data_IF_929933426773
#
_entry.id   IF_929933426773
#
_cell.length_a   1.000
_cell.length_b   1.000
_cell.length_c   1.000
_cell.angle_alpha   90.00
_cell.angle_beta   90.00
_cell.angle_gamma   90.00
#
_symmetry.space_group_name_H-M   'P 1'
#
loop_
_entity.id
_entity.type
_entity.pdbx_description
1 polymer ?
#
# COMPACT_ATOMS: atom_id res chain seq x y z
N UNK A 1 -55.19 -14.58 9.26
CA UNK A 1 -54.31 -13.65 9.20
C UNK A 1 -53.21 -13.85 9.23
N UNK A 2 -52.20 -13.52 8.54
CA UNK A 2 -50.91 -13.83 8.33
C UNK A 2 -50.26 -12.75 8.39
N UNK A 3 -49.70 -12.21 9.48
CA UNK A 3 -48.47 -10.81 9.39
C UNK A 3 -47.68 -10.76 8.43
N UNK A 4 -47.72 -9.75 7.63
CA UNK A 4 -46.30 -9.60 6.78
C UNK A 4 -45.42 -8.73 7.23
N UNK A 5 -44.39 -9.83 7.37
CA UNK A 5 -43.03 -9.13 7.83
C UNK A 5 -42.91 -7.78 6.83
N UNK A 6 -42.94 -6.79 7.13
CA UNK A 6 -42.19 -5.41 6.87
C UNK A 6 -40.87 -5.64 7.26
N UNK A 7 -40.13 -5.68 5.60
CA UNK A 7 -38.48 -5.89 5.38
C UNK A 7 -38.30 -4.49 5.46
N UNK A 8 -37.69 -4.18 6.37
CA UNK A 8 -36.93 -3.34 6.88
C UNK A 8 -35.49 -2.61 5.56
N UNK A 9 -35.73 -1.02 6.00
CA UNK A 9 -34.53 -1.16 4.76
C UNK A 9 -33.27 -1.22 5.15
N UNK A 10 -32.86 -2.21 4.06
CA UNK A 10 -31.46 -2.51 3.47
C UNK A 10 -30.33 -1.41 3.67
N UNK A 11 -29.47 -1.01 4.62
CA UNK A 11 -28.80 -0.18 5.06
C UNK A 11 -27.76 -0.63 3.93
N UNK A 12 -27.67 -0.28 2.56
CA UNK A 12 -26.71 -0.16 2.12
C UNK A 12 -25.52 1.17 2.54
N UNK A 13 -24.71 0.54 2.82
CA UNK A 13 -23.72 1.75 3.66
C UNK A 13 -23.01 1.80 2.61
N UNK A 14 -23.34 2.61 1.82
CA UNK A 14 -23.21 3.77 0.69
C UNK A 14 -22.08 4.76 1.49
N UNK A 15 -20.64 4.30 1.44
CA UNK A 15 -19.88 5.04 2.04
C UNK A 15 -19.73 6.75 1.17
N UNK A 16 -19.75 7.73 2.46
CA UNK A 16 -19.68 8.89 1.18
C UNK A 16 -18.83 9.61 0.60
N UNK A 17 -17.44 8.55 0.74
CA UNK A 17 -16.56 8.72 -0.37
C UNK A 17 -16.63 7.85 -2.12
N UNK A 18 -17.60 8.75 -2.81
CA UNK A 18 -17.80 8.36 -3.89
C UNK A 18 -16.12 8.07 -4.76
N UNK A 19 -16.14 6.99 -5.15
CA UNK A 19 -15.31 6.48 -6.31
C UNK A 19 -15.12 7.25 -7.47
N UNK A 20 -15.66 8.42 -7.79
CA UNK A 20 -16.20 9.18 -8.86
C UNK A 20 -15.08 10.55 -8.60
N UNK A 21 -14.33 10.46 -7.79
CA UNK A 21 -13.64 11.87 -7.74
C UNK A 21 -12.21 11.82 -8.78
N UNK A 22 -11.54 10.14 -8.53
CA UNK A 22 -10.27 9.85 -9.18
C UNK A 22 -10.38 10.00 -10.50
N UNK A 23 -9.86 11.02 -11.14
CA UNK A 23 -9.73 11.64 -12.75
C UNK A 23 -9.77 10.05 -13.51
N UNK A 24 -10.08 10.87 -14.62
CA UNK A 24 -10.11 9.32 -15.85
C UNK A 24 -8.55 8.87 -16.21
N UNK A 25 -7.78 9.86 -15.88
CA UNK A 25 -6.10 9.76 -16.41
C UNK A 25 -5.75 8.15 -15.75
N UNK A 26 -6.37 7.79 -14.15
CA UNK A 26 -5.52 7.01 -13.54
C UNK A 26 -6.24 5.58 -14.09
N UNK A 27 -7.77 5.87 -14.45
CA UNK A 27 -8.46 5.23 -14.61
C UNK A 27 -7.78 3.66 -15.83
N UNK A 28 -7.09 3.97 -16.77
CA UNK A 28 -6.40 3.37 -17.72
C UNK A 28 -5.26 2.39 -17.19
N UNK A 29 -4.95 2.87 -16.30
CA UNK A 29 -3.66 1.46 -15.70
C UNK A 29 -4.66 1.02 -14.70
N UNK A 30 -5.30 1.44 -13.81
CA UNK A 30 -5.86 0.50 -12.67
C UNK A 30 -6.62 -0.32 -12.80
N UNK A 31 -7.52 0.21 -13.95
CA UNK A 31 -8.85 -0.82 -14.55
C UNK A 31 -8.48 -2.57 -15.11
N UNK A 32 -6.97 -2.12 -15.84
CA UNK A 32 -6.42 -3.59 -16.26
C UNK A 32 -6.05 -4.36 -15.31
N UNK A 33 -5.33 -4.09 -14.22
CA UNK A 33 -4.59 -5.19 -12.84
C UNK A 33 -5.65 -5.30 -12.17
N UNK A 34 -6.56 -4.06 -11.88
CA UNK A 34 -7.71 -4.66 -11.03
C UNK A 34 -8.55 -5.65 -10.90
N UNK A 35 -9.11 -5.89 -12.03
CA UNK A 35 -9.61 -7.49 -12.04
C UNK A 35 -8.97 -8.86 -10.96
N UNK A 36 -9.30 -8.36 -9.61
CA UNK A 36 -9.03 -9.46 -8.84
C UNK A 36 -8.45 -9.32 -7.50
N UNK A 37 -7.88 -7.92 -7.51
CA UNK A 37 -7.50 -7.27 -6.12
C UNK A 37 -8.42 -6.73 -5.21
N UNK A 38 -8.65 -7.41 -4.06
CA UNK A 38 -9.12 -6.33 -3.10
C UNK A 38 -9.41 -5.28 -2.54
N UNK A 39 -10.62 -4.64 -2.22
CA UNK A 39 -10.32 -3.22 -2.28
C UNK A 39 -9.45 -2.81 -0.98
N UNK A 40 -8.81 -3.08 -0.39
CA UNK A 40 -7.62 -3.20 0.57
C UNK A 40 -6.30 -2.66 -0.18
N UNK A 41 -6.17 -3.77 -1.23
CA UNK A 41 -5.22 -3.97 -2.15
C UNK A 41 -5.15 -2.90 -3.24
N UNK A 42 -6.08 -2.80 -3.81
CA UNK A 42 -6.69 -1.06 -4.44
C UNK A 42 -6.24 -0.37 -4.11
N UNK A 43 -6.61 0.17 -2.72
CA UNK A 43 -6.35 1.00 -1.75
C UNK A 43 -4.56 1.11 -1.34
N UNK A 44 -4.21 0.10 -0.78
CA UNK A 44 -2.45 0.10 -1.42
C UNK A 44 -1.76 0.53 -2.42
N UNK A 45 -1.96 -0.17 -3.58
CA UNK A 45 -1.87 0.25 -4.79
C UNK A 45 -1.48 1.66 -4.99
N UNK A 46 -2.85 2.44 -4.84
CA UNK A 46 -2.85 3.47 -5.16
C UNK A 46 -1.91 4.73 -4.19
N UNK A 47 -1.59 4.60 -2.83
CA UNK A 47 -0.57 5.14 -2.16
C UNK A 47 0.56 4.65 -1.92
N UNK A 48 0.72 3.58 -2.88
CA UNK A 48 2.28 2.83 -3.71
C UNK A 48 2.16 4.01 -4.72
N UNK A 49 1.53 3.93 -5.37
CA UNK A 49 1.87 4.77 -6.51
C UNK A 49 1.73 6.45 -5.96
N UNK A 50 1.05 7.26 -5.39
CA UNK A 50 1.48 8.07 -4.68
C UNK A 50 2.99 8.31 -4.24
N UNK A 51 3.58 7.91 -3.09
CA UNK A 51 4.74 7.14 -3.05
C UNK A 51 5.85 7.01 -3.97
N UNK A 52 5.52 6.62 -5.12
CA UNK A 52 6.02 6.51 -6.20
C UNK A 52 6.44 7.80 -7.07
N UNK A 53 5.50 8.71 -6.81
CA UNK A 53 5.32 9.90 -7.48
C UNK A 53 6.08 10.76 -6.61
N UNK A 54 5.99 11.06 -5.42
CA UNK A 54 6.63 11.76 -4.62
C UNK A 54 8.26 11.99 -4.34
N UNK A 55 8.25 10.10 -4.45
CA UNK A 55 9.85 9.73 -5.18
C UNK A 55 10.40 10.45 -5.95
N UNK A 56 9.89 10.06 -7.65
CA UNK A 56 10.54 11.19 -8.48
C UNK A 56 10.34 12.44 -8.42
N UNK A 57 10.29 13.31 -7.30
CA UNK A 57 9.77 14.82 -7.54
C UNK A 57 11.03 14.98 -6.27
N UNK A 58 10.56 14.25 -5.14
CA UNK A 58 11.58 15.01 -3.85
C UNK A 58 12.16 13.75 -3.36
N UNK A 59 12.64 12.89 -4.05
CA UNK A 59 13.87 11.57 -3.06
C UNK A 59 14.64 11.94 -2.30
N UNK A 60 14.97 13.15 -1.74
CA UNK A 60 16.35 13.26 -0.85
C UNK A 60 15.01 13.44 0.43
N UNK A 61 13.72 13.56 0.13
CA UNK A 61 12.60 13.76 1.20
C UNK A 61 12.00 12.31 1.56
N UNK A 62 12.11 11.58 0.36
CA UNK A 62 11.65 10.12 0.78
C UNK A 62 13.06 9.19 1.42
N UNK A 63 13.88 10.06 1.11
CA UNK A 63 15.37 8.68 1.87
C UNK A 63 15.09 8.86 3.84
N UNK A 64 14.66 9.98 4.00
CA UNK A 64 14.21 10.23 5.41
C UNK A 64 13.78 8.84 5.79
N UNK A 65 12.50 8.11 5.39
CA UNK A 65 11.82 7.09 5.55
C UNK A 65 12.14 5.90 4.68
N UNK A 66 13.73 5.68 4.51
CA UNK A 66 14.13 4.98 3.56
C UNK A 66 13.61 3.50 4.44
N UNK A 67 14.36 3.51 6.05
CA UNK A 67 13.75 2.41 6.93
C UNK A 67 12.86 1.35 6.69
N UNK A 68 11.57 2.54 7.08
CA UNK A 68 10.48 2.23 6.90
C UNK A 68 10.00 1.43 5.77
N UNK A 69 10.62 2.32 4.34
CA UNK A 69 9.93 1.83 2.73
C UNK A 69 10.70 0.28 2.74
N UNK A 70 11.81 -0.16 3.38
CA UNK A 70 12.75 -1.27 3.48
C UNK A 70 11.76 -2.79 3.88
N UNK A 71 11.12 -2.42 5.01
CA UNK A 71 9.75 -3.12 5.73
C UNK A 71 8.44 -3.28 4.91
N UNK A 72 8.25 -2.76 3.90
CA UNK A 72 6.80 -2.70 3.42
C UNK A 72 7.04 -3.72 2.27
N UNK A 73 5.90 -4.62 2.60
CA UNK A 73 5.48 -5.61 1.87
C UNK A 73 4.73 -5.29 0.63
N UNK A 74 4.75 -4.88 -0.34
CA UNK A 74 4.38 -4.21 -1.35
C UNK A 74 2.84 -5.07 -2.47
N UNK A 75 1.97 -4.20 -2.87
CA UNK A 75 1.16 -5.31 -3.63
C UNK A 75 1.19 -5.30 -4.68
N UNK A 76 2.09 -4.31 -5.62
CA UNK A 76 2.59 -4.19 -6.74
C UNK A 76 4.33 -4.54 -6.91
N UNK A 77 4.70 -5.36 -7.41
CA UNK A 77 5.97 -6.34 -7.27
C UNK A 77 6.95 -5.16 -8.44
N UNK A 78 5.99 -4.42 -9.20
CA UNK A 78 6.73 -3.47 -10.35
C UNK A 78 6.85 -2.19 -9.22
N UNK A 79 6.29 -2.17 -8.60
CA UNK A 79 6.15 -0.62 -7.79
C UNK A 79 7.29 -0.88 -6.44
N UNK A 80 7.69 -2.03 -6.00
CA UNK A 80 9.02 -2.11 -5.11
C UNK A 80 9.92 -2.15 -6.14
N UNK A 81 9.80 -2.98 -7.55
CA UNK A 81 11.72 -2.83 -8.37
C UNK A 81 11.88 -0.93 -8.51
N UNK A 82 10.52 -0.43 -9.03
CA UNK A 82 10.65 1.18 -9.22
C UNK A 82 11.58 1.58 -8.12
N UNK A 83 10.95 1.93 -7.11
CA UNK A 83 10.73 1.94 -5.67
C UNK A 83 12.61 1.87 -5.37
N UNK A 84 13.20 0.60 -5.22
CA UNK A 84 14.30 0.40 -5.09
C UNK A 84 15.03 1.00 -6.36
N UNK A 85 14.87 1.18 -7.35
CA UNK A 85 15.92 1.83 -8.28
C UNK A 85 16.22 3.23 -8.29
N UNK A 86 14.81 3.76 -7.83
CA UNK A 86 15.10 5.06 -7.68
C UNK A 86 16.19 5.38 -6.42
N UNK A 87 15.65 4.92 -5.25
CA UNK A 87 16.28 4.51 -4.18
C UNK A 87 18.07 4.60 -4.28
N UNK A 88 18.26 3.93 -4.80
CA UNK A 88 19.85 3.52 -5.53
C UNK A 88 20.61 4.68 -5.98
N UNK A 89 19.60 5.82 -6.93
CA UNK A 89 20.26 6.67 -7.30
C UNK A 89 20.85 7.78 -6.53
N UNK A 90 22.42 8.00 -7.16
CA UNK A 90 23.22 8.91 -6.13
C UNK A 90 22.67 10.26 -5.27
N UNK A 91 22.54 11.02 -4.37
CA UNK A 91 22.46 11.84 -3.34
C UNK A 91 22.45 13.00 -4.55
N UNK A 92 22.02 13.78 -4.47
CA UNK A 92 21.38 14.90 -5.51
C UNK A 92 21.13 14.69 -6.86
N UNK A 93 20.75 12.95 -7.43
CA UNK A 93 20.33 12.93 -8.79
C UNK A 93 19.02 14.11 -8.79
N UNK A 94 18.77 14.68 -9.87
CA UNK A 94 17.56 14.96 -10.83
C UNK A 94 16.59 14.00 -10.81
N UNK A 95 15.67 15.04 -10.81
CA UNK A 95 14.16 14.62 -11.06
C UNK A 95 13.79 13.42 -12.19
N UNK A 96 14.81 13.90 -13.30
CA UNK A 96 14.98 12.97 -14.52
C UNK A 96 15.90 12.12 -14.34
N UNK A 97 16.49 12.13 -13.87
CA UNK A 97 17.69 10.79 -13.37
C UNK A 97 17.11 9.69 -12.43
N UNK A 98 16.14 10.17 -11.42
CA UNK A 98 15.71 9.14 -10.96
C UNK A 98 14.38 8.66 -11.44
N UNK A 99 13.84 9.37 -12.34
CA UNK A 99 12.75 8.64 -13.14
C UNK A 99 13.22 7.49 -14.74
N UNK A 100 14.21 8.42 -15.08
CA UNK A 100 15.31 7.35 -15.78
C UNK A 100 15.73 6.09 -15.05
N UNK A 101 16.11 5.96 -13.83
CA UNK A 101 16.20 4.88 -13.11
C UNK A 101 15.06 3.69 -12.88
N UNK A 102 14.07 4.36 -12.70
CA UNK A 102 12.77 3.47 -12.99
C UNK A 102 12.44 3.09 -13.95
N UNK A 103 12.52 3.79 -15.13
CA UNK A 103 12.47 3.24 -16.22
C UNK A 103 13.33 2.33 -17.02
N UNK A 104 14.36 2.22 -16.58
CA UNK A 104 15.60 0.91 -16.76
C UNK A 104 14.96 -0.28 -16.28
N UNK A 105 14.21 -0.11 -14.93
CA UNK A 105 13.70 -1.70 -14.47
C UNK A 105 12.75 -2.14 -14.60
N UNK A 106 11.34 -1.27 -15.15
CA UNK A 106 10.18 -1.09 -15.48
C UNK A 106 9.99 -0.35 -17.17
N UNK A 107 9.62 -0.62 -18.00
CA UNK A 107 9.44 0.13 -19.18
C UNK A 107 7.86 0.88 -19.28
N UNK A 108 7.30 0.56 -17.87
CA UNK A 108 5.99 1.42 -18.11
C UNK A 108 6.13 2.27 -16.84
N UNK A 109 7.38 2.66 -16.20
CA UNK A 109 7.93 3.35 -15.15
C UNK A 109 6.97 4.72 -15.28
N UNK A 110 7.13 5.42 -16.75
CA UNK A 110 6.87 6.66 -17.12
C UNK A 110 5.18 6.84 -16.99
N UNK A 111 4.28 6.34 -17.44
CA UNK A 111 2.97 6.05 -17.19
C UNK A 111 2.01 5.53 -16.17
N UNK A 112 2.51 5.09 -15.37
CA UNK A 112 2.93 4.51 -13.89
C UNK A 112 3.26 5.88 -13.00
N UNK A 113 4.08 6.47 -13.11
CA UNK A 113 4.68 7.94 -12.19
C UNK A 113 3.58 8.69 -12.66
N UNK A 114 2.72 8.70 -13.97
CA UNK A 114 2.00 9.87 -14.33
C UNK A 114 0.63 9.55 -13.85
N UNK A 115 0.70 8.03 -13.13
CA UNK A 115 -0.73 8.27 -12.99
C UNK A 115 -1.30 8.21 -11.44
N UNK A 116 -0.30 8.74 -10.73
CA UNK A 116 0.41 8.86 -9.14
C UNK A 116 -0.41 10.58 -9.25
N UNK A 117 -1.04 11.20 -8.22
CA UNK A 117 -1.09 12.33 -7.76
C UNK A 117 0.15 13.36 -7.26
N UNK A 118 0.60 14.18 -8.36
CA UNK A 118 1.13 14.94 -8.21
C UNK A 118 1.15 16.20 -6.95
N UNK A 119 1.50 15.84 -5.81
CA UNK A 119 1.84 16.92 -4.41
C UNK A 119 2.11 17.97 -4.94
N UNK A 120 1.49 19.26 -5.50
CA UNK A 120 2.21 20.39 -5.81
C UNK A 120 2.39 21.57 -4.63
N UNK A 121 2.20 21.54 -3.46
CA UNK A 121 1.67 22.31 -2.16
C UNK A 121 3.15 22.96 -1.94
N UNK A 122 3.75 23.41 -1.09
CA UNK A 122 4.52 24.07 -0.13
C UNK A 122 5.59 23.27 0.52
N UNK A 123 6.36 23.31 0.97
CA UNK A 123 7.39 22.09 1.38
C UNK A 123 7.14 21.60 3.02
N UNK A 124 6.16 22.89 3.71
CA UNK A 124 5.87 21.80 5.00
C UNK A 124 4.61 20.99 4.65
N UNK A 125 4.05 21.45 3.86
CA UNK A 125 2.48 20.38 3.32
C UNK A 125 3.20 18.97 2.74
N UNK A 126 4.41 19.03 1.87
CA UNK A 126 4.96 18.11 0.98
C UNK A 126 5.61 17.00 2.50
N UNK A 127 6.00 17.38 3.29
CA UNK A 127 6.71 16.60 4.19
C UNK A 127 5.48 16.25 4.87
N UNK A 128 4.19 16.46 5.22
CA UNK A 128 3.02 16.09 6.36
C UNK A 128 2.50 15.15 4.81
N UNK A 129 1.96 15.62 4.05
CA UNK A 129 1.88 14.13 2.80
C UNK A 129 2.31 13.31 2.31
N UNK A 130 3.65 13.41 2.75
CA UNK A 130 4.81 12.42 2.51
C UNK A 130 4.38 11.26 3.98
N UNK A 131 4.50 11.77 4.83
CA UNK A 131 4.42 11.32 6.31
C UNK A 131 2.71 10.49 5.93
N UNK A 132 1.72 11.04 5.64
CA UNK A 132 0.38 10.03 5.87
C UNK A 132 0.33 9.48 4.31
N UNK A 133 1.00 9.66 3.67
CA UNK A 133 1.35 8.24 2.46
C UNK A 133 1.78 7.14 2.83
N UNK A 134 3.56 7.35 3.51
CA UNK A 134 3.69 6.26 3.91
C UNK A 134 3.62 6.14 5.32
N UNK A 135 3.11 6.29 5.86
CA UNK A 135 2.01 5.70 7.07
C UNK A 135 0.74 5.03 6.49
N UNK A 136 -0.11 5.68 5.28
CA UNK A 136 -0.99 4.61 4.79
C UNK A 136 -0.59 3.60 3.77
N UNK A 137 0.87 3.37 3.65
CA UNK A 137 1.47 2.23 2.96
C UNK A 137 1.75 1.21 3.78
N UNK A 138 2.67 1.52 4.56
CA UNK A 138 3.02 1.08 5.83
C UNK A 138 1.88 0.19 7.10
N UNK A 139 0.34 0.68 6.74
CA UNK A 139 -0.91 0.24 7.66
C UNK A 139 -1.02 -1.20 6.48
N UNK A 140 -1.25 -0.67 4.98
CA UNK A 140 -1.91 -2.11 4.62
C UNK A 140 -0.62 -2.95 4.38
N UNK A 141 0.32 -2.39 4.38
CA UNK A 141 1.44 -3.52 4.38
C UNK A 141 1.56 -4.27 5.47
N UNK A 142 1.31 -3.82 6.74
CA UNK A 142 1.10 -4.67 8.11
C UNK A 142 -0.06 -5.10 8.05
N UNK A 143 -1.46 -4.97 7.18
CA UNK A 143 -2.39 -5.65 6.91
C UNK A 143 -2.21 -6.79 6.31
N UNK A 144 -1.57 -7.03 5.18
CA UNK A 144 -1.18 -7.51 4.28
C UNK A 144 -0.18 -9.07 5.11
N UNK A 145 1.18 -8.88 5.63
CA UNK A 145 1.21 -9.51 6.82
C UNK A 145 0.46 -10.16 7.73
N UNK A 146 -0.01 -9.65 8.16
CA UNK A 146 -1.01 -9.85 9.30
C UNK A 146 -1.80 -11.14 8.55
N UNK A 147 -2.70 -11.08 7.51
CA UNK A 147 -3.43 -12.28 6.64
C UNK A 147 -2.67 -13.32 6.31
N UNK A 148 -1.37 -12.99 5.60
CA UNK A 148 -0.26 -14.02 5.37
C UNK A 148 0.01 -14.98 6.71
N UNK A 149 0.25 -14.30 7.28
CA UNK A 149 0.42 -15.00 8.66
C UNK A 149 -0.70 -16.11 9.38
N UNK A 150 -1.78 -15.18 8.95
CA UNK A 150 -3.31 -16.29 9.82
C UNK A 150 -3.50 -17.17 8.89
N UNK A 151 -2.76 -16.68 6.86
CA UNK A 151 -3.44 -17.85 6.57
C UNK A 151 -2.19 -19.05 6.57
N UNK A 152 -0.91 -18.89 6.47
CA UNK A 152 -0.16 -19.84 7.08
C UNK A 152 -0.26 -20.78 8.38
N UNK A 153 -1.04 -19.77 9.24
CA UNK A 153 -1.26 -20.89 10.74
C UNK A 153 -2.38 -22.29 10.31
N UNK A 154 -3.67 -20.94 9.44
CA UNK A 154 -4.62 -21.99 9.13
C UNK A 154 -3.93 -23.43 8.42
N UNK A 155 -3.07 -23.68 7.80
CA UNK A 155 -2.88 -24.52 6.45
C UNK A 155 -1.90 -24.90 7.31
N UNK A 156 -0.97 -24.85 8.14
CA UNK A 156 -0.20 -25.46 9.16
C UNK A 156 -1.33 -26.68 10.40
N UNK A 157 -2.24 -26.16 10.58
CA UNK A 157 -3.36 -26.57 11.28
C UNK A 157 -4.10 -27.90 10.90
N UNK A 158 -3.76 -28.18 9.52
CA UNK A 158 -4.50 -28.98 9.17
C UNK A 158 -3.70 -30.27 8.61
N UNK A 159 -2.51 -29.81 8.83
CA UNK A 159 -1.40 -30.51 8.34
C UNK A 159 -0.69 -32.05 9.92
N UNK A 160 -1.52 -31.38 11.12
CA UNK A 160 -1.16 -32.31 11.88
C UNK A 160 0.34 -32.65 12.70
N UNK A 161 1.49 -31.99 11.78
CA UNK A 161 2.82 -31.90 12.20
C UNK A 161 3.46 -31.44 13.44
N UNK A 162 3.64 -32.34 14.59
CA UNK A 162 3.87 -32.12 16.05
C UNK A 162 5.47 -31.44 15.99
N UNK A 163 5.87 -30.71 15.20
CA UNK A 163 6.94 -30.32 14.64
C UNK A 163 7.21 -28.43 14.54
N UNK A 164 5.71 -28.18 14.90
CA UNK A 164 5.70 -26.70 14.41
C UNK A 164 5.18 -25.79 15.40
N UNK A 165 5.23 -26.66 16.89
CA UNK A 165 4.72 -25.88 17.80
C UNK A 165 5.38 -24.53 17.95
N UNK A 166 6.75 -24.96 17.94
CA UNK A 166 7.60 -23.50 18.02
C UNK A 166 7.69 -22.21 17.01
N UNK A 167 7.51 -22.54 15.71
CA UNK A 167 7.28 -21.67 14.85
C UNK A 167 5.95 -21.13 14.75
N UNK A 168 4.90 -22.25 15.05
CA UNK A 168 3.66 -21.56 15.36
C UNK A 168 3.74 -20.56 16.02
N UNK A 169 4.49 -20.58 17.68
CA UNK A 169 4.12 -19.72 18.78
C UNK A 169 5.16 -18.46 17.77
N UNK A 170 5.72 -18.54 17.02
CA UNK A 170 6.79 -17.39 16.93
C UNK A 170 6.00 -16.90 15.93
N UNK A 171 5.07 -17.25 15.31
CA UNK A 171 4.18 -16.65 13.90
C UNK A 171 3.18 -15.82 15.38
N UNK A 172 2.33 -16.38 15.82
CA UNK A 172 2.04 -15.68 17.05
C UNK A 172 1.86 -14.35 17.79
N UNK A 173 3.70 -14.69 18.33
CA UNK A 173 4.72 -13.21 18.44
C UNK A 173 4.76 -12.08 17.25
N UNK A 174 4.68 -13.09 16.18
CA UNK A 174 4.78 -11.54 15.19
C UNK A 174 3.59 -11.29 14.86
N UNK A 175 2.51 -11.69 14.91
CA UNK A 175 0.98 -11.13 14.16
C UNK A 175 0.46 -10.72 15.65
N UNK A 176 0.60 -10.89 16.71
CA UNK A 176 0.25 -9.89 17.96
C UNK A 176 1.42 -8.11 17.94
N UNK A 177 2.61 -8.00 17.11
CA UNK A 177 3.59 -7.04 17.29
C UNK A 177 2.87 -6.36 16.14
N UNK A 178 2.50 -6.82 15.18
CA UNK A 178 2.00 -6.20 13.99
C UNK A 178 0.44 -5.89 14.13
N UNK A 179 -0.39 -6.53 14.84
CA UNK A 179 -1.58 -6.19 15.49
C UNK A 179 -1.61 -4.72 16.32
N UNK A 180 -0.59 -4.75 16.94
CA UNK A 180 -0.57 -3.49 17.96
C UNK A 180 0.24 -2.21 17.17
N UNK A 181 0.93 -2.91 15.76
CA UNK A 181 1.85 -1.40 14.91
C UNK A 181 0.35 -0.80 14.06
N UNK A 182 0.08 -1.73 13.65
CA UNK A 182 -1.73 -2.01 13.04
C UNK A 182 -2.91 -0.67 13.99
N UNK A 183 -2.44 -0.89 14.54
CA UNK A 183 -3.73 -0.15 15.90
C UNK A 183 -3.12 1.27 15.86
N UNK A 184 -1.97 1.35 15.74
CA UNK A 184 -1.16 2.53 15.93
C UNK A 184 -0.93 3.80 14.89
N UNK A 185 -0.97 2.84 13.47
CA UNK A 185 -1.00 3.69 12.57
C UNK A 185 -2.33 3.99 12.19
N UNK A 186 -2.87 3.02 12.56
CA UNK A 186 -4.63 3.46 11.90
C UNK A 186 -5.41 4.67 12.98
N UNK A 187 -4.72 5.15 14.33
CA UNK A 187 -4.60 6.26 15.16
C UNK A 187 -4.68 7.08 14.70
N UNK A 188 -3.37 7.68 13.24
CA UNK A 188 -2.78 8.54 12.58
C UNK A 188 -3.79 8.59 11.26
N UNK A 189 -4.10 7.91 10.80
CA UNK A 189 -4.70 7.57 9.52
C UNK A 189 -6.77 8.60 9.34
#
# INVERSE_FOLDING_TARGET
YRPTYDEGPTYDDVSPYDDQAYGASAAGYTSRFAQGFSVEDRRQINSELELLSVMATNLSLVREYQDRIADFVWADARHQTMAWAMLATPEGATPAQVVAAAVAVEPNAAAILSSGRVISEGASDTRRSLEFIVDTVDYYSVQRKLREIRSQLRSSSYEGTTSDDAHAQEQLVAAQALQARALELGKKL
#
